data_IF_343596844535
#
_entry.id   IF_343596844535
#
_cell.length_a   1.000
_cell.length_b   1.000
_cell.length_c   1.000
_cell.angle_alpha   90.00
_cell.angle_beta   90.00
_cell.angle_gamma   90.00
#
_symmetry.space_group_name_H-M   'P 1'
#
loop_
_entity.id
_entity.type
_entity.pdbx_description
1 polymer ?
#
# COMPACT_ATOMS: atom_id res chain seq x y z
N UNK A 1 8.84 -8.60 16.57
CA UNK A 1 8.82 -9.95 15.90
C UNK A 1 8.71 -9.74 14.22
N UNK A 2 9.99 -10.07 13.51
CA UNK A 2 10.39 -10.19 12.67
C UNK A 2 8.97 -11.16 11.73
N UNK A 3 8.07 -10.49 10.82
CA UNK A 3 7.12 -11.54 10.29
C UNK A 3 7.86 -12.47 9.65
N UNK A 4 6.74 -13.90 9.92
CA UNK A 4 7.23 -14.77 9.49
C UNK A 4 7.92 -15.12 7.63
N UNK A 5 8.74 -15.66 7.13
CA UNK A 5 8.55 -15.43 5.80
C UNK A 5 7.41 -15.32 4.99
N UNK A 6 6.58 -16.30 5.07
CA UNK A 6 5.25 -16.87 5.46
C UNK A 6 4.21 -15.92 5.51
N UNK A 7 4.33 -14.79 6.01
CA UNK A 7 3.56 -13.82 6.48
C UNK A 7 3.74 -12.78 5.28
N UNK A 8 5.27 -12.58 5.36
CA UNK A 8 5.38 -11.57 4.31
C UNK A 8 5.09 -11.81 3.13
N UNK A 9 5.20 -13.12 2.56
CA UNK A 9 5.14 -13.43 0.75
C UNK A 9 3.19 -13.55 0.86
N UNK A 10 2.20 -13.64 1.94
CA UNK A 10 0.89 -13.66 1.96
C UNK A 10 0.61 -12.08 2.08
N UNK A 11 1.31 -11.27 2.75
CA UNK A 11 1.53 -10.01 2.37
C UNK A 11 1.54 -9.41 0.84
N UNK A 12 2.59 -9.98 0.57
CA UNK A 12 3.40 -8.97 -0.82
C UNK A 12 1.82 -9.85 -2.01
N UNK A 13 1.69 -11.19 -1.64
CA UNK A 13 0.25 -11.72 -2.81
C UNK A 13 -1.10 -11.14 -2.71
N UNK A 14 -1.34 -10.31 -1.56
CA UNK A 14 -2.88 -9.99 -1.11
C UNK A 14 -2.39 -8.50 -1.67
N UNK A 15 -1.17 -7.88 -1.87
CA UNK A 15 -1.08 -6.17 -1.99
C UNK A 15 -0.84 -6.45 -3.41
N UNK A 16 -0.35 -7.51 -4.30
CA UNK A 16 -0.26 -7.26 -5.97
C UNK A 16 -1.69 -7.68 -6.54
N UNK A 17 -2.34 -8.66 -5.96
CA UNK A 17 -3.78 -9.10 -6.21
C UNK A 17 -4.28 -7.65 -6.50
N UNK A 18 -4.60 -7.04 -5.02
CA UNK A 18 -5.70 -6.21 -4.54
C UNK A 18 -5.26 -4.90 -5.57
N UNK A 19 -3.62 -4.44 -6.06
CA UNK A 19 -3.18 -3.69 -6.34
C UNK A 19 -3.55 -3.79 -8.23
N UNK A 20 -3.34 -4.91 -8.22
CA UNK A 20 -3.66 -5.30 -10.10
C UNK A 20 -5.30 -5.46 -10.32
N UNK A 21 -6.02 -5.56 -8.79
CA UNK A 21 -7.43 -5.48 -9.44
C UNK A 21 -8.01 -4.21 -9.46
N UNK A 22 -7.36 -2.99 -8.80
CA UNK A 22 -7.45 -1.80 -8.73
C UNK A 22 -7.12 -0.96 -10.10
N UNK A 23 -5.68 -1.55 -10.68
CA UNK A 23 -5.09 -1.17 -11.88
C UNK A 23 -6.05 -1.38 -12.91
N UNK A 24 -6.85 -3.04 -13.70
CA UNK A 24 -7.44 -3.50 -13.79
C UNK A 24 -9.20 -2.57 -13.96
N UNK A 25 -9.47 -2.30 -13.11
CA UNK A 25 -10.45 -1.48 -12.51
C UNK A 25 -10.18 0.30 -13.12
N UNK A 26 -9.57 0.63 -12.95
CA UNK A 26 -8.95 2.13 -13.69
C UNK A 26 -8.94 2.03 -15.12
N UNK A 27 -8.28 0.91 -15.92
CA UNK A 27 -7.95 1.04 -17.03
C UNK A 27 -9.14 1.15 -17.61
N UNK A 28 -10.48 1.16 -17.29
CA UNK A 28 -12.04 1.04 -17.97
C UNK A 28 -12.33 2.72 -17.67
N UNK A 29 -11.40 3.03 -16.85
CA UNK A 29 -11.76 5.18 -16.83
C UNK A 29 -10.80 5.50 -17.54
N UNK A 30 -9.71 4.85 -17.35
CA UNK A 30 -8.51 5.95 -18.15
C UNK A 30 -8.34 6.00 -19.61
N UNK A 31 -7.77 7.20 -20.67
CA UNK A 31 -7.55 6.78 -21.36
C UNK A 31 -5.93 5.70 -22.02
N UNK A 32 -5.58 5.39 -20.72
CA UNK A 32 -4.34 4.50 -20.83
C UNK A 32 -4.18 3.59 -20.42
N UNK A 33 -4.07 2.55 -21.12
CA UNK A 33 -4.38 1.08 -20.62
C UNK A 33 -2.47 0.55 -20.24
N UNK A 34 -2.81 -0.27 -19.07
CA UNK A 34 -1.47 -0.37 -18.22
C UNK A 34 -1.74 -1.87 -17.95
N UNK A 35 -0.76 -2.83 -18.04
CA UNK A 35 -0.47 -4.04 -17.64
C UNK A 35 -0.98 -4.03 -15.67
N UNK A 36 -1.79 -4.63 -15.53
CA UNK A 36 -2.44 -4.74 -14.09
C UNK A 36 -1.39 -5.60 -12.93
N UNK A 37 -0.87 -6.65 -13.40
CA UNK A 37 0.37 -7.27 -12.80
C UNK A 37 1.37 -6.38 -12.49
N UNK A 38 2.04 -5.49 -13.84
CA UNK A 38 3.51 -4.66 -13.71
C UNK A 38 3.03 -4.11 -12.20
N UNK A 39 1.67 -3.27 -12.44
CA UNK A 39 1.21 -1.85 -11.79
C UNK A 39 1.26 -2.40 -10.35
N UNK A 40 0.60 -3.79 -10.25
CA UNK A 40 0.38 -4.34 -8.72
C UNK A 40 2.26 -4.44 -7.93
N UNK A 41 2.73 -5.23 -8.90
CA UNK A 41 4.28 -5.32 -8.58
C UNK A 41 5.12 -3.93 -8.20
N UNK A 42 4.76 -2.95 -8.94
CA UNK A 42 5.83 -1.63 -8.96
C UNK A 42 4.62 -1.13 -7.79
N UNK A 43 3.61 -0.89 -7.65
CA UNK A 43 3.55 0.03 -6.28
C UNK A 43 3.28 -1.00 -4.83
N UNK A 44 3.50 -2.38 -4.76
CA UNK A 44 3.60 -3.22 -3.76
C UNK A 44 5.14 -2.80 -3.26
N UNK A 45 6.40 -2.95 -4.49
CA UNK A 45 7.46 -2.15 -4.12
C UNK A 45 7.99 -1.10 -3.63
N UNK A 46 7.09 -0.16 -4.10
CA UNK A 46 6.77 1.27 -4.09
C UNK A 46 6.85 1.47 -2.29
N UNK A 47 5.50 0.79 -2.19
CA UNK A 47 4.89 0.35 -0.70
C UNK A 47 5.84 0.29 0.12
N UNK A 48 6.32 -0.90 -0.46
CA UNK A 48 7.02 -1.75 0.86
C UNK A 48 8.64 -0.43 0.89
N UNK A 49 9.21 -0.15 0.30
CA UNK A 49 10.37 0.81 0.41
C UNK A 49 9.92 2.12 1.26
N UNK A 50 8.38 2.81 1.08
CA UNK A 50 8.19 3.92 1.82
C UNK A 50 8.07 3.22 3.23
N UNK A 51 7.63 1.99 3.25
CA UNK A 51 7.08 1.46 4.43
C UNK A 51 8.31 1.24 5.47
N UNK A 52 9.77 1.15 4.80
CA UNK A 52 10.70 1.01 5.32
C UNK A 52 11.53 2.01 5.73
N UNK A 53 11.02 3.31 4.84
CA UNK A 53 11.80 4.29 5.10
C UNK A 53 11.08 5.25 6.42
N UNK A 54 9.21 4.92 6.41
CA UNK A 54 8.81 5.34 7.58
C UNK A 54 9.27 4.71 8.41
N UNK A 55 9.87 3.34 8.78
CA UNK A 55 10.04 3.06 10.21
C UNK A 55 11.73 3.12 10.39
N UNK A 56 12.14 3.46 9.58
CA UNK A 56 13.58 3.85 9.58
C UNK A 56 13.38 5.25 10.67
N UNK A 57 12.60 6.12 9.80
CA UNK A 57 12.63 7.73 10.88
C UNK A 57 11.85 7.45 12.00
N UNK A 58 10.99 6.63 12.27
CA UNK A 58 10.22 6.33 13.20
C UNK A 58 11.42 5.56 14.96
N UNK A 59 12.04 4.93 13.92
CA UNK A 59 13.33 4.44 15.07
C UNK A 59 14.41 5.65 15.16
N UNK A 60 14.61 6.53 14.50
CA UNK A 60 15.83 7.48 14.72
C UNK A 60 14.89 8.08 15.86
N UNK A 61 14.10 8.44 15.50
CA UNK A 61 13.38 9.43 16.47
C UNK A 61 12.80 9.43 17.48
N UNK A 62 13.00 8.07 18.20
CA UNK A 62 12.91 7.35 19.69
C UNK A 62 11.62 7.71 20.19
N UNK A 63 10.39 8.16 19.70
CA UNK A 63 9.20 8.33 20.53
C UNK A 63 8.57 7.27 21.21
N UNK A 64 8.94 7.27 22.85
CA UNK A 64 8.96 6.51 23.70
C UNK A 64 7.43 5.93 23.96
N UNK A 65 6.25 6.42 23.55
CA UNK A 65 5.13 6.17 23.44
C UNK A 65 4.00 6.68 22.23
N UNK A 66 4.57 5.71 21.06
CA UNK A 66 3.39 6.13 19.95
C UNK A 66 2.31 5.03 20.13
N UNK A 67 0.97 5.53 19.63
CA UNK A 67 0.11 4.14 19.75
C UNK A 67 -0.08 3.55 18.44
N UNK A 68 -0.19 2.69 18.09
CA UNK A 68 -0.57 1.75 17.02
C UNK A 68 -1.22 3.09 16.10
N UNK A 69 -2.58 3.58 16.65
CA UNK A 69 -2.82 4.30 16.00
C UNK A 69 -2.08 5.69 15.26
N UNK A 70 -1.48 5.93 15.88
CA UNK A 70 -0.88 6.92 15.47
C UNK A 70 0.29 6.60 14.22
N UNK A 71 0.87 5.40 14.75
CA UNK A 71 1.98 4.93 13.01
C UNK A 71 1.09 4.66 12.34
N UNK A 72 -0.10 4.45 12.26
CA UNK A 72 -0.95 3.48 11.16
C UNK A 72 -1.78 5.48 10.45
N UNK A 73 -1.98 6.33 10.57
CA UNK A 73 -2.46 7.61 10.51
C UNK A 73 -1.33 8.23 10.12
N UNK A 74 -0.02 8.11 10.74
CA UNK A 74 1.41 8.85 10.66
C UNK A 74 1.93 7.86 8.62
N UNK A 75 1.55 7.16 8.66
CA UNK A 75 1.90 6.27 6.69
C UNK A 75 0.97 7.30 6.36
N UNK A 76 -0.20 8.02 6.48
CA UNK A 76 -1.02 8.38 5.32
C UNK A 76 0.04 9.29 4.02
N UNK A 77 0.53 10.48 4.64
CA UNK A 77 1.21 10.82 3.49
C UNK A 77 2.31 10.13 2.79
N UNK A 78 3.02 8.80 3.23
CA UNK A 78 3.89 7.94 2.58
C UNK A 78 2.93 7.67 1.58
N UNK A 79 1.36 6.72 1.84
CA UNK A 79 0.92 6.23 1.09
C UNK A 79 0.40 7.20 0.08
N UNK A 80 -0.11 8.29 0.46
CA UNK A 80 -0.50 9.17 -0.67
C UNK A 80 1.30 9.82 -1.80
N UNK A 81 2.14 9.86 -1.25
CA UNK A 81 3.20 9.80 -2.26
C UNK A 81 3.30 8.56 -2.97
N UNK A 82 3.72 7.78 -2.34
CA UNK A 82 3.62 5.98 -3.31
C UNK A 82 2.85 5.91 -4.12
N UNK A 83 1.63 6.20 -3.76
CA UNK A 83 0.35 6.40 -5.03
C UNK A 83 0.78 7.37 -6.09
N UNK A 84 1.15 8.66 -5.73
CA UNK A 84 1.07 9.69 -6.77
C UNK A 84 2.22 9.19 -7.58
N UNK A 85 3.60 8.53 -7.34
CA UNK A 85 3.93 7.92 -7.51
C UNK A 85 4.39 7.13 -8.49
N UNK A 86 3.50 6.01 -8.10
CA UNK A 86 2.84 5.12 -8.55
C UNK A 86 2.25 5.51 -10.43
N UNK A 87 1.03 6.06 -9.87
CA UNK A 87 0.06 6.49 -11.19
C UNK A 87 0.96 7.80 -11.76
N UNK A 88 1.78 8.25 -11.59
CA UNK A 88 2.47 9.08 -12.46
C UNK A 88 3.29 8.43 -13.05
N UNK A 89 3.88 7.21 -13.12
CA UNK A 89 4.72 6.20 -13.98
C UNK A 89 3.73 5.91 -15.18
N UNK A 90 2.84 5.47 -14.56
CA UNK A 90 1.98 3.79 -15.30
C UNK A 90 0.83 4.90 -15.89
N UNK A 91 0.14 6.01 -15.29
CA UNK A 91 -1.00 6.49 -16.09
C UNK A 91 -0.68 8.20 -16.62
N UNK A 92 0.46 8.89 -16.39
CA UNK A 92 0.85 9.87 -16.19
C UNK A 92 -0.10 11.24 -15.70
N UNK A 93 0.78 11.96 -14.68
CA UNK A 93 0.05 13.13 -14.06
C UNK A 93 -0.86 14.12 -15.20
N UNK A 94 -0.54 14.08 -16.12
CA UNK A 94 -0.62 15.46 -16.72
C UNK A 94 -1.87 15.19 -17.94
N UNK A 95 -1.96 14.00 -17.93
CA UNK A 95 -3.69 13.42 -18.98
C UNK A 95 -4.73 13.77 -18.49
N UNK A 96 -4.85 13.37 -17.39
CA UNK A 96 -6.30 13.38 -16.63
C UNK A 96 -6.29 13.78 -15.20
N UNK A 97 -5.71 14.70 -14.47
CA UNK A 97 -5.60 15.17 -13.22
C UNK A 97 -7.01 14.92 -12.11
N UNK A 98 -8.28 15.37 -13.00
CA UNK A 98 -9.08 15.21 -11.75
C UNK A 98 -9.38 13.39 -11.43
N UNK A 99 -9.23 12.64 -12.77
CA UNK A 99 -9.20 11.63 -12.15
C UNK A 99 -8.10 10.58 -11.58
N UNK A 100 -6.97 11.23 -11.66
CA UNK A 100 -5.58 11.06 -10.53
C UNK A 100 -6.01 11.62 -9.15
N UNK A 101 -6.32 12.89 -9.43
CA UNK A 101 -6.70 12.81 -8.03
C UNK A 101 -7.11 12.31 -7.22
N UNK A 102 -8.33 11.72 -7.74
CA UNK A 102 -9.61 10.89 -7.22
C UNK A 102 -9.31 9.76 -6.72
N UNK A 103 -7.99 9.52 -8.05
CA UNK A 103 -7.72 7.46 -7.84
C UNK A 103 -6.37 7.86 -6.70
N UNK A 104 -5.94 9.09 -6.28
CA UNK A 104 -4.93 8.91 -5.12
C UNK A 104 -5.97 8.83 -4.14
N UNK A 105 -7.06 9.50 -3.82
CA UNK A 105 -7.56 9.05 -2.58
C UNK A 105 -8.22 7.37 -2.48
N UNK A 106 -8.84 7.81 -3.43
CA UNK A 106 -9.30 6.39 -3.31
C UNK A 106 -8.27 5.04 -3.17
N UNK A 107 -7.47 5.49 -3.80
CA UNK A 107 -6.04 4.48 -3.78
C UNK A 107 -5.58 4.45 -2.06
N UNK A 108 -5.13 5.33 -1.75
CA UNK A 108 -5.01 5.01 -0.31
C UNK A 108 -5.86 4.59 0.83
N UNK A 109 -7.04 4.40 0.52
CA UNK A 109 -8.70 4.02 1.06
C UNK A 109 -8.15 2.31 0.72
N UNK A 110 -8.30 2.09 -0.23
CA UNK A 110 -7.81 0.72 -1.15
C UNK A 110 -6.81 0.34 -0.31
N UNK A 111 -5.71 0.85 -0.26
CA UNK A 111 -4.48 0.53 0.46
C UNK A 111 -4.97 0.23 2.10
N UNK A 112 -5.91 0.52 2.93
CA UNK A 112 -6.59 0.08 4.22
C UNK A 112 -6.98 -0.76 4.39
N UNK A 113 -7.86 -0.92 3.24
CA UNK A 113 -9.00 -1.95 2.83
C UNK A 113 -7.95 -3.42 2.78
N UNK A 114 -6.91 -3.08 1.77
CA UNK A 114 -5.98 -4.38 1.80
C UNK A 114 -5.31 -4.66 3.11
N UNK A 115 -4.96 -3.50 3.66
CA UNK A 115 -4.51 -4.08 5.31
C UNK A 115 -5.19 -5.13 5.72
N UNK A 116 -6.89 -4.25 6.33
CA UNK A 116 -7.72 -4.94 7.21
C UNK A 116 -8.38 -6.11 6.59
N UNK A 117 -7.86 -6.66 5.11
CA UNK A 117 -8.05 -7.70 4.50
C UNK A 117 -6.56 -8.75 5.27
N UNK A 118 -5.43 -8.44 4.87
CA UNK A 118 -4.33 -9.05 5.93
C UNK A 118 -4.51 -8.92 7.28
N UNK A 119 -5.07 -8.14 8.11
CA UNK A 119 -5.15 -8.18 9.59
C UNK A 119 -6.38 -9.51 9.69
N UNK A 120 -7.71 -9.87 9.36
CA UNK A 120 -8.52 -10.73 8.93
C UNK A 120 -7.87 -12.25 8.89
N UNK A 121 -6.93 -12.07 7.85
CA UNK A 121 -5.69 -13.34 7.22
C UNK A 121 -5.06 -14.17 8.80
N UNK A 122 -4.48 -12.86 9.50
CA UNK A 122 -3.59 -12.90 10.21
C UNK A 122 -4.71 -13.65 11.83
N UNK A 123 -6.02 -12.98 11.77
CA UNK A 123 -6.82 -14.06 13.22
C UNK A 123 -7.02 -15.11 12.50
N UNK A 124 -7.11 -15.76 11.29
CA UNK A 124 -7.33 -16.75 11.12
C UNK A 124 -6.59 -17.94 10.59
N UNK A 125 -5.37 -17.59 10.54
CA UNK A 125 -3.94 -18.04 10.15
C UNK A 125 -3.16 -19.04 11.73
N UNK A 126 -2.87 -19.76 11.79
CA UNK A 126 -1.99 -20.37 13.30
C UNK A 126 -0.92 -19.95 12.86
N UNK A 127 -0.26 -19.07 13.97
CA UNK A 127 1.46 -18.86 14.24
C UNK A 127 2.27 -17.81 13.31
N UNK A 128 0.83 -16.93 12.55
CA UNK A 128 1.04 -15.42 12.40
C UNK A 128 0.80 -14.25 13.41
N UNK A 129 1.71 -13.90 13.89
CA UNK A 129 1.26 -13.01 14.63
C UNK A 129 1.98 -11.65 13.73
N UNK A 130 0.79 -10.75 13.97
CA UNK A 130 1.42 -9.16 13.84
C UNK A 130 2.06 -8.45 14.46
N UNK A 131 3.13 -8.02 14.11
CA UNK A 131 3.77 -7.18 15.15
C UNK A 131 3.33 -5.88 15.74
N UNK A 132 2.26 -5.67 15.32
CA UNK A 132 1.37 -3.75 15.30
C UNK A 132 0.00 -3.90 14.97
N UNK A 133 -0.93 -4.00 15.97
CA UNK A 133 -2.20 -4.09 16.60
C UNK A 133 -2.20 -3.53 17.69
#
# INVERSE_FOLDING_TARGET
MIPSPLAALAYATVKIAGYSLFAHQLNRFSEVSVSPIRFGFAKTGIGFIGGLLYFAVLAWWHPEHVSDTAIFVGAIPIRFLAWAIALSIFYGFRRNTRLINATLFVGVFWSYILDGVMWAIYQVLPGMVMPFC
#
